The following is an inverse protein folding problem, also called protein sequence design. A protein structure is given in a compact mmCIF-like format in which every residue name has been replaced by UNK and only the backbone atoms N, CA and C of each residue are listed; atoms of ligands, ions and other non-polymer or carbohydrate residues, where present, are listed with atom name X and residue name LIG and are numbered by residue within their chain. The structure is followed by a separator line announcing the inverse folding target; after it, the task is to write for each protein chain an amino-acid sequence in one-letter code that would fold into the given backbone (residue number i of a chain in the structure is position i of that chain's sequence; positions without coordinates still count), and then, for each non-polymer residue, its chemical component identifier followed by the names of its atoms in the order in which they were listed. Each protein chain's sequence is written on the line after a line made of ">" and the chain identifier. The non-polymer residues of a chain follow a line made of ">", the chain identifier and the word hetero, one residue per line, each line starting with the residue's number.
data_IF_401058346396
#
_entry.id   IF_401058346396
#
_cell.length_a   1.000
_cell.length_b   1.000
_cell.length_c   1.000
_cell.angle_alpha   90.00
_cell.angle_beta   90.00
_cell.angle_gamma   90.00
#
_symmetry.space_group_name_H-M   'P 1'
#
loop_
_entity.id
_entity.type
_entity.pdbx_description
1 polymer ?
#
# COMPACT_ATOMS: atom_id res chain seq x y z
N UNK A 1 42.07 -6.37 4.05
CA UNK A 1 41.40 -7.62 4.78
C UNK A 1 40.18 -7.02 4.94
N UNK A 2 38.99 -6.96 3.96
CA UNK A 2 37.29 -6.45 4.34
C UNK A 2 36.70 -6.90 2.68
N UNK A 3 37.28 -7.15 2.08
CA UNK A 3 36.06 -7.19 0.63
C UNK A 3 35.23 -7.90 0.84
N UNK A 4 35.63 -9.12 1.31
CA UNK A 4 34.44 -10.22 1.41
C UNK A 4 33.28 -9.84 2.05
N UNK A 5 33.90 -9.15 3.58
CA UNK A 5 32.27 -8.95 4.43
C UNK A 5 31.97 -7.63 3.73
N UNK A 6 31.88 -7.08 3.10
CA UNK A 6 31.35 -5.47 2.31
C UNK A 6 30.52 -6.60 0.80
N UNK A 7 30.75 -6.89 0.70
CA UNK A 7 30.31 -8.43 -0.68
C UNK A 7 28.99 -8.95 -0.21
N UNK A 8 29.38 -9.59 1.11
CA UNK A 8 28.60 -10.18 1.65
C UNK A 8 27.17 -9.67 2.22
N UNK A 9 27.35 -8.41 2.99
CA UNK A 9 26.62 -7.31 3.48
C UNK A 9 25.80 -6.81 2.23
N UNK A 10 26.52 -6.27 1.18
CA UNK A 10 25.82 -5.90 0.26
C UNK A 10 24.58 -7.03 -0.87
N UNK A 11 25.02 -8.13 -0.81
CA UNK A 11 24.45 -9.23 -1.38
C UNK A 11 23.08 -9.53 -0.08
N UNK A 12 23.17 -9.60 0.96
CA UNK A 12 21.93 -9.85 1.78
C UNK A 12 21.32 -9.25 1.54
N UNK A 13 22.26 -7.58 2.03
CA UNK A 13 20.83 -5.91 1.92
C UNK A 13 20.08 -6.26 0.75
N UNK A 14 20.47 -6.51 -0.36
CA UNK A 14 19.86 -6.35 -1.95
C UNK A 14 18.87 -7.49 -2.19
N UNK A 15 19.36 -8.68 -1.70
CA UNK A 15 18.11 -9.86 -1.47
C UNK A 15 16.94 -9.56 -0.28
N UNK A 16 16.94 -8.83 0.91
CA UNK A 16 16.60 -8.63 1.66
C UNK A 16 15.31 -7.56 0.85
N UNK A 17 15.57 -6.26 0.62
CA UNK A 17 15.12 -5.30 -0.46
C UNK A 17 13.80 -6.11 -1.69
N UNK A 18 14.45 -7.27 -2.22
CA UNK A 18 13.86 -8.07 -2.92
C UNK A 18 12.64 -8.98 -2.67
N UNK A 19 13.23 -9.75 -1.75
CA UNK A 19 12.16 -10.40 -0.71
C UNK A 19 10.41 -9.94 -0.55
N UNK A 20 10.55 -8.35 0.33
CA UNK A 20 9.45 -7.91 0.63
C UNK A 20 8.71 -7.18 -0.51
N UNK A 21 8.70 -6.81 -1.78
CA UNK A 21 8.19 -6.84 -2.69
C UNK A 21 7.73 -8.39 -3.19
N UNK A 22 8.21 -9.70 -3.57
CA UNK A 22 8.07 -10.60 -3.90
C UNK A 22 7.21 -11.44 -2.94
N UNK A 23 7.26 -11.43 -1.62
CA UNK A 23 5.88 -11.85 -0.80
C UNK A 23 4.63 -10.34 -0.97
N UNK A 24 4.75 -9.46 -0.50
CA UNK A 24 3.67 -8.73 -1.25
C UNK A 24 2.72 -9.20 -2.59
N UNK A 25 3.53 -9.10 -3.75
CA UNK A 25 2.94 -9.73 -4.93
C UNK A 25 2.42 -11.06 -4.70
N UNK A 26 3.23 -11.85 -4.30
CA UNK A 26 2.43 -13.39 -3.93
C UNK A 26 1.40 -13.16 -3.27
N UNK A 27 1.01 -12.39 -2.37
CA UNK A 27 -0.35 -12.11 -1.38
C UNK A 27 -1.30 -11.58 -2.25
N UNK A 28 -1.03 -10.33 -2.88
CA UNK A 28 -1.98 -9.78 -4.12
C UNK A 28 -2.34 -10.77 -5.34
N UNK A 29 -1.49 -11.75 -5.69
CA UNK A 29 -2.05 -13.06 -6.60
C UNK A 29 -2.78 -13.71 -5.76
N UNK A 30 -2.34 -14.02 -4.89
CA UNK A 30 -3.51 -15.10 -3.88
C UNK A 30 -4.46 -14.55 -3.36
N UNK A 31 -4.87 -13.76 -3.61
CA UNK A 31 -6.02 -12.24 -3.32
C UNK A 31 -6.95 -12.29 -4.59
N UNK A 32 -6.22 -12.00 -5.93
CA UNK A 32 -6.72 -12.26 -7.38
C UNK A 32 -7.61 -13.33 -7.55
N UNK A 33 -6.79 -14.55 -7.15
CA UNK A 33 -7.06 -15.48 -7.68
C UNK A 33 -8.05 -16.12 -6.94
N UNK A 34 -8.57 -15.76 -5.71
CA UNK A 34 -9.50 -15.94 -4.61
C UNK A 34 -11.04 -14.95 -5.48
N UNK A 35 -10.52 -13.80 -5.26
CA UNK A 35 -11.73 -12.93 -6.24
C UNK A 35 -12.33 -13.56 -7.42
N UNK A 36 -11.15 -14.59 -8.39
CA UNK A 36 -11.50 -15.05 -9.28
C UNK A 36 -12.21 -16.28 -8.86
N UNK A 37 -12.18 -17.08 -8.17
CA UNK A 37 -13.16 -18.05 -7.80
C UNK A 37 -13.77 -18.11 -7.54
N UNK A 38 -14.17 -17.25 -6.24
CA UNK A 38 -15.43 -16.14 -5.67
C UNK A 38 -15.96 -15.85 -6.42
N UNK A 39 -16.01 -15.47 -7.53
CA UNK A 39 -16.85 -15.11 -8.77
C UNK A 39 -17.07 -16.12 -9.45
N UNK A 40 -16.12 -17.31 -10.02
CA UNK A 40 -16.96 -18.83 -10.44
C UNK A 40 -18.05 -19.51 -10.04
N UNK A 41 -17.59 -19.40 -8.56
CA UNK A 41 -18.15 -21.02 -7.60
C UNK A 41 -19.19 -19.77 -7.19
N UNK A 42 -19.67 -18.52 -7.14
CA UNK A 42 -20.56 -17.95 -6.37
C UNK A 42 -21.40 -17.37 -7.17
N UNK A 43 -22.15 -18.15 -8.48
CA UNK A 43 -22.55 -17.61 -9.34
C UNK A 43 -24.30 -17.32 -8.96
N UNK A 44 -24.73 -17.45 -7.83
CA UNK A 44 -26.11 -17.44 -7.22
C UNK A 44 -25.89 -15.82 -6.90
N UNK A 45 -26.77 -15.64 -7.57
CA UNK A 45 -27.15 -13.74 -7.60
C UNK A 45 -27.37 -13.52 -6.03
N UNK A 46 -26.45 -12.44 -5.87
CA UNK A 46 -26.72 -12.03 -4.15
C UNK A 46 -27.48 -10.99 -4.80
N UNK A 47 -28.67 -10.91 -3.77
CA UNK A 47 -29.62 -10.14 -4.39
C UNK A 47 -29.63 -8.57 -2.99
N UNK A 48 -28.73 -7.69 -3.85
CA UNK A 48 -28.43 -6.36 -3.22
C UNK A 48 -29.93 -5.57 -3.34
N UNK A 49 -31.31 -6.31 -1.92
CA UNK A 49 -32.79 -4.83 -1.91
C UNK A 49 -31.68 -3.79 -1.90
N UNK A 50 -31.62 -3.17 -3.13
CA UNK A 50 -31.82 -1.82 -2.96
C UNK A 50 -32.70 -0.88 -2.11
N UNK A 51 -32.36 -0.60 -0.86
CA UNK A 51 -33.30 0.18 -0.08
C UNK A 51 -34.59 0.39 -0.14
N UNK A 52 -35.27 -0.87 -1.31
CA UNK A 52 -37.03 -0.82 -1.35
C UNK A 52 -36.75 -1.37 -2.62
N UNK A 53 -36.45 -0.74 -3.25
CA UNK A 53 -36.49 -0.73 -5.07
C UNK A 53 -35.74 -2.10 -5.74
N UNK A 54 -36.65 -3.05 -6.18
CA UNK A 54 -35.77 -3.41 -7.21
C UNK A 54 -34.23 -4.33 -7.31
N UNK A 55 -34.77 -5.82 -7.52
CA UNK A 55 -33.55 -6.62 -6.86
C UNK A 55 -32.37 -6.52 -8.39
N UNK A 56 -31.73 -6.13 -8.61
CA UNK A 56 -30.54 -6.72 -9.40
C UNK A 56 -30.03 -7.09 -8.71
N UNK A 57 -29.56 -8.64 -9.76
CA UNK A 57 -28.94 -10.31 -9.44
C UNK A 57 -27.53 -9.54 -9.59
N UNK A 58 -27.22 -8.95 -8.75
CA UNK A 58 -25.17 -8.43 -9.10
C UNK A 58 -24.37 -9.91 -8.84
N UNK A 59 -23.87 -10.56 -9.37
CA UNK A 59 -22.46 -11.69 -9.40
C UNK A 59 -21.52 -11.09 -7.97
N UNK A 60 -21.48 -12.16 -6.92
CA UNK A 60 -20.52 -10.93 -5.96
C UNK A 60 -19.07 -10.75 -6.45
N UNK A 61 -19.06 -11.83 -7.31
CA UNK A 61 -17.04 -11.34 -8.00
C UNK A 61 -17.17 -10.20 -8.51
N UNK A 62 -18.15 -8.96 -9.19
CA UNK A 62 -18.40 -7.93 -9.61
C UNK A 62 -18.19 -6.73 -8.34
N UNK A 63 -19.13 -7.00 -7.29
CA UNK A 63 -18.91 -6.82 -5.69
C UNK A 63 -17.85 -6.40 -5.35
N UNK A 64 -17.08 -7.57 -5.15
CA UNK A 64 -15.68 -7.75 -4.70
C UNK A 64 -14.91 -6.97 -5.33
N UNK A 65 -14.63 -7.28 -6.85
CA UNK A 65 -14.10 -6.26 -7.98
C UNK A 65 -14.06 -4.76 -7.43
N UNK A 66 -15.08 -4.49 -7.41
CA UNK A 66 -15.44 -2.69 -6.93
C UNK A 66 -14.73 -2.45 -5.80
N UNK A 67 -15.38 -3.61 -4.54
CA UNK A 67 -14.51 -3.23 -3.16
C UNK A 67 -12.97 -3.52 -3.17
N UNK A 68 -12.38 -4.43 -4.12
CA UNK A 68 -11.12 -4.14 -3.60
C UNK A 68 -10.08 -2.96 -4.62
N UNK A 69 -11.42 -2.48 -5.97
CA UNK A 69 -10.72 -1.26 -6.71
C UNK A 69 -11.13 0.01 -5.87
N UNK A 70 -11.88 0.50 -5.23
CA UNK A 70 -12.07 0.91 -4.48
C UNK A 70 -11.37 1.40 -3.30
N UNK A 71 -10.74 0.34 -2.57
CA UNK A 71 -9.92 -0.30 -1.14
C UNK A 71 -8.21 0.35 -2.29
N UNK A 72 -7.93 0.09 -3.59
CA UNK A 72 -6.39 0.42 -4.32
C UNK A 72 -6.77 1.85 -4.44
N UNK A 73 -7.75 2.67 -4.90
CA UNK A 73 -7.19 3.57 -5.31
C UNK A 73 -7.46 4.29 -3.86
N UNK A 74 -8.58 4.28 -2.74
CA UNK A 74 -8.28 4.93 -1.73
C UNK A 74 -6.93 4.86 -0.89
N UNK A 75 -6.52 3.79 -1.21
CA UNK A 75 -5.00 3.65 -0.57
C UNK A 75 -3.67 4.58 -1.19
N UNK A 76 -4.01 4.39 -2.59
CA UNK A 76 -3.20 5.41 -3.68
C UNK A 76 -3.11 6.26 -3.43
N UNK A 77 -4.78 6.73 -2.90
CA UNK A 77 -4.68 8.69 -2.96
C UNK A 77 -3.80 8.89 -1.06
N UNK A 78 -4.25 7.94 -0.56
CA UNK A 78 -4.09 8.25 1.25
C UNK A 78 -2.57 8.39 1.16
N UNK A 79 -1.52 7.79 0.06
CA UNK A 79 -0.32 7.32 0.28
C UNK A 79 0.42 8.98 0.21
N UNK A 80 0.12 9.26 -0.75
CA UNK A 80 0.56 11.08 -1.05
C UNK A 80 0.64 12.14 0.03
N UNK A 81 -1.21 11.74 0.64
CA UNK A 81 -0.95 12.83 1.77
C UNK A 81 -0.31 12.33 3.21
N UNK A 82 -0.14 11.17 3.41
CA UNK A 82 0.21 11.11 4.36
C UNK A 82 1.63 11.57 4.63
N UNK A 83 2.54 10.92 3.16
CA UNK A 83 3.85 11.80 3.06
C UNK A 83 4.09 13.17 2.81
N UNK A 84 2.64 13.92 2.75
CA UNK A 84 2.68 15.45 3.23
C UNK A 84 2.91 15.88 4.34
N UNK A 85 1.94 15.33 4.85
CA UNK A 85 1.72 15.34 6.18
C UNK A 85 3.35 14.77 7.14
N UNK A 86 4.07 14.24 6.68
CA UNK A 86 5.40 13.24 7.69
C UNK A 86 6.45 14.31 7.37
N UNK A 87 6.15 15.67 6.20
CA UNK A 87 7.34 16.02 6.08
C UNK A 87 7.99 17.40 6.95
N UNK A 88 7.04 17.98 8.02
CA UNK A 88 6.97 18.83 8.71
C UNK A 88 8.18 19.25 9.87
N UNK A 89 8.75 18.16 10.62
CA UNK A 89 9.26 17.64 11.51
C UNK A 89 11.11 18.00 11.71
N UNK A 90 11.79 18.16 10.46
CA UNK A 90 13.20 18.36 10.58
C UNK A 90 13.88 19.46 9.84
N UNK A 91 12.85 20.50 9.30
CA UNK A 91 13.47 21.78 9.23
C UNK A 91 13.27 22.83 10.22
N UNK A 92 12.79 22.94 11.09
CA UNK A 92 12.71 23.72 12.15
C UNK A 92 13.94 23.58 13.05
N UNK A 93 14.66 22.95 13.32
CA UNK A 93 15.92 22.55 14.10
C UNK A 93 17.21 23.32 13.46
N UNK A 94 17.20 23.29 12.32
CA UNK A 94 18.56 23.42 11.37
C UNK A 94 18.39 24.69 11.62
N UNK A 95 17.53 25.65 11.09
CA UNK A 95 17.15 27.13 11.08
C UNK A 95 16.96 27.75 12.50
N UNK A 96 16.66 27.11 13.47
CA UNK A 96 16.81 27.61 14.65
C UNK A 96 18.38 27.63 15.14
N UNK A 97 19.08 26.20 14.89
CA UNK A 97 20.80 26.88 14.92
C UNK A 97 21.23 27.94 13.73
N UNK A 98 21.04 27.93 12.55
CA UNK A 98 21.81 29.13 11.90
C UNK A 98 21.44 30.72 12.90
N UNK A 99 20.36 30.99 13.44
CA UNK A 99 19.87 32.43 14.18
C UNK A 99 21.11 32.08 15.47
N UNK A 100 20.81 31.36 16.40
CA UNK A 100 21.71 30.75 17.64
C UNK A 100 23.33 31.82 17.51
N UNK A 101 24.55 31.31 16.40
CA UNK A 101 25.69 31.46 16.34
C UNK A 101 25.76 33.37 16.15
N UNK A 102 25.02 34.16 15.95
CA UNK A 102 24.98 35.39 15.33
C UNK A 102 25.19 36.52 16.16
N UNK A 103 24.29 36.37 17.63
CA UNK A 103 23.80 37.18 18.41
C UNK A 103 25.08 37.66 19.79
N UNK A 104 26.28 37.71 19.30
CA UNK A 104 27.85 37.74 19.89
C UNK A 104 28.50 39.09 19.40
N UNK A 105 27.71 40.28 19.75
CA UNK A 105 28.46 41.92 19.16
C UNK A 105 28.07 42.39 20.47
#
# INVERSE_FOLDING_TARGET
>A
MNTGVHLRVFVVRDFMKTLAPFFTSLVVAVWVVAIAILSVQNFEPVSLKFLTFQSIKIPVGIVLAFSAGVGFVGVAILQPLWSLSGSGNSRLEEDAEFFVDDEDF
#
